data_IF_494600802861
#
_entry.id   IF_494600802861
#
_cell.length_a   1.000
_cell.length_b   1.000
_cell.length_c   1.000
_cell.angle_alpha   90.00
_cell.angle_beta   90.00
_cell.angle_gamma   90.00
#
_symmetry.space_group_name_H-M   'P 1'
#
loop_
_entity.id
_entity.type
_entity.pdbx_description
1 polymer ?
#
# COMPACT_ATOMS: atom_id res chain seq x y z
N UNK A 1 25.18 -41.61 -6.04
CA UNK A 1 24.88 -40.21 -6.78
C UNK A 1 23.66 -39.61 -6.41
N UNK A 2 23.27 -39.36 -5.59
CA UNK A 2 21.78 -38.70 -5.29
C UNK A 2 22.00 -37.30 -5.89
N UNK A 3 21.27 -36.67 -6.83
CA UNK A 3 21.28 -35.70 -6.69
C UNK A 3 20.08 -35.05 -6.76
N UNK A 4 19.80 -34.27 -5.42
CA UNK A 4 18.21 -33.49 -5.17
C UNK A 4 17.91 -32.28 -6.05
N UNK A 5 17.04 -32.62 -6.67
CA UNK A 5 16.37 -31.75 -7.14
C UNK A 5 16.22 -30.51 -6.19
N UNK A 6 16.83 -29.33 -6.77
CA UNK A 6 16.95 -27.81 -6.42
C UNK A 6 15.32 -27.35 -6.93
N UNK A 7 14.59 -27.69 -5.75
CA UNK A 7 12.94 -27.05 -6.13
C UNK A 7 13.44 -25.77 -5.59
N UNK A 8 13.44 -24.88 -6.69
CA UNK A 8 13.48 -23.56 -7.08
C UNK A 8 11.78 -23.68 -7.14
N UNK A 9 11.47 -22.99 -5.56
CA UNK A 9 9.88 -22.13 -5.30
C UNK A 9 9.75 -20.55 -6.00
N UNK A 10 9.27 -20.97 -7.54
CA UNK A 10 8.97 -19.82 -7.92
C UNK A 10 7.90 -19.15 -7.15
N UNK A 11 8.26 -18.12 -6.38
CA UNK A 11 7.01 -17.56 -5.83
C UNK A 11 6.49 -16.49 -7.39
N UNK A 12 5.21 -17.17 -7.54
CA UNK A 12 4.12 -16.73 -8.66
C UNK A 12 3.68 -15.55 -8.01
N UNK A 13 4.57 -13.99 -8.39
CA UNK A 13 3.96 -12.80 -7.87
C UNK A 13 2.63 -12.68 -8.88
N UNK A 14 1.25 -12.81 -8.51
CA UNK A 14 0.77 -12.30 -8.93
C UNK A 14 -0.09 -11.04 -8.86
N UNK A 15 0.53 -10.58 -10.29
CA UNK A 15 0.50 -8.91 -10.40
C UNK A 15 -1.18 -8.65 -10.76
N UNK A 16 -1.78 -8.60 -9.41
CA UNK A 16 -3.10 -8.85 -9.22
C UNK A 16 -3.70 -7.71 -9.93
N UNK A 17 -3.28 -6.95 -11.00
CA UNK A 17 -3.67 -5.60 -11.52
C UNK A 17 -4.96 -5.24 -12.20
N UNK A 18 -6.19 -6.21 -11.17
CA UNK A 18 -7.99 -6.09 -11.17
C UNK A 18 -8.07 -5.63 -10.15
N UNK A 19 -8.09 -4.63 -9.91
CA UNK A 19 -9.02 -4.03 -8.71
C UNK A 19 -9.47 -3.00 -9.78
N UNK A 20 -11.15 -3.75 -9.38
CA UNK A 20 -11.90 -3.08 -10.29
C UNK A 20 -12.14 -1.56 -9.58
N UNK A 21 -12.74 -0.85 -10.47
CA UNK A 21 -12.84 0.47 -10.15
C UNK A 21 -13.99 0.39 -9.02
N UNK A 22 -13.73 1.38 -8.35
CA UNK A 22 -14.74 1.85 -7.27
C UNK A 22 -15.85 2.39 -7.59
N UNK A 23 -17.04 2.58 -7.32
CA UNK A 23 -18.13 3.33 -7.55
C UNK A 23 -17.46 4.73 -7.31
N UNK A 24 -18.13 5.70 -7.90
CA UNK A 24 -17.80 7.74 -8.04
C UNK A 24 -17.98 7.68 -6.67
N UNK A 25 -18.89 7.46 -5.86
CA UNK A 25 -18.88 7.88 -4.54
C UNK A 25 -18.01 7.33 -3.22
N UNK A 26 -17.79 5.59 -3.21
CA UNK A 26 -16.95 5.38 -2.71
C UNK A 26 -15.54 5.59 -3.27
N UNK A 27 -14.84 5.49 -4.03
CA UNK A 27 -13.40 6.49 -4.40
C UNK A 27 -13.69 7.78 -3.97
N UNK A 28 -14.67 8.85 -4.27
CA UNK A 28 -14.55 10.05 -3.28
C UNK A 28 -14.03 9.75 -1.70
N UNK A 29 -15.32 9.55 -1.23
CA UNK A 29 -14.96 8.69 0.57
C UNK A 29 -13.56 8.30 0.77
N UNK A 30 -12.95 7.35 0.05
CA UNK A 30 -11.99 6.59 -0.02
C UNK A 30 -10.97 7.80 -0.22
N UNK A 31 -10.97 8.70 -1.08
CA UNK A 31 -9.66 9.60 -1.38
C UNK A 31 -10.06 10.68 -0.18
N UNK A 32 -11.15 11.06 0.12
CA UNK A 32 -11.28 12.13 1.56
C UNK A 32 -10.86 11.32 2.50
N UNK A 33 -10.75 10.56 2.95
CA UNK A 33 -10.26 9.60 4.30
C UNK A 33 -8.74 10.00 4.45
N UNK A 34 -8.02 9.27 3.09
CA UNK A 34 -6.76 8.89 2.56
C UNK A 34 -5.97 10.63 3.16
N UNK A 35 -6.71 11.70 2.16
CA UNK A 35 -6.29 12.66 1.84
C UNK A 35 -6.24 13.69 4.06
N UNK A 36 -7.30 13.38 4.22
CA UNK A 36 -7.25 14.07 5.55
C UNK A 36 -6.36 12.92 6.65
N UNK A 37 -5.84 11.66 6.62
CA UNK A 37 -5.00 10.98 7.29
C UNK A 37 -3.84 11.72 6.97
N UNK A 38 -3.02 11.83 5.79
CA UNK A 38 -2.25 12.37 5.09
C UNK A 38 -2.00 13.70 5.31
N UNK A 39 -2.98 14.40 5.62
CA UNK A 39 -2.99 15.75 6.27
C UNK A 39 -2.29 15.96 7.53
N UNK A 40 -2.17 14.83 8.43
CA UNK A 40 -1.51 14.88 9.39
C UNK A 40 0.24 15.04 9.14
N UNK A 41 0.42 14.29 8.11
CA UNK A 41 2.13 14.36 7.86
C UNK A 41 2.59 15.38 6.76
N UNK A 42 1.28 16.40 6.18
CA UNK A 42 1.41 17.81 5.75
C UNK A 42 2.22 18.78 6.99
N UNK A 43 1.94 18.52 8.49
CA UNK A 43 2.12 19.16 9.64
C UNK A 43 3.69 19.40 9.59
N UNK A 44 4.20 17.65 9.56
CA UNK A 44 5.56 17.59 9.62
C UNK A 44 6.87 17.78 8.49
N UNK A 45 5.71 18.41 7.14
CA UNK A 45 6.51 18.87 6.11
C UNK A 45 6.49 18.22 4.75
N UNK A 46 5.87 16.93 5.41
CA UNK A 46 5.49 16.15 3.71
C UNK A 46 4.61 16.84 2.62
N UNK A 47 4.79 16.62 1.53
CA UNK A 47 4.14 17.49 0.31
C UNK A 47 3.15 15.56 -0.31
N UNK A 48 2.35 16.05 -0.23
CA UNK A 48 1.14 15.42 -1.26
C UNK A 48 1.59 14.92 -2.56
N UNK A 49 1.92 13.60 -2.97
CA UNK A 49 1.85 13.27 -4.52
C UNK A 49 0.61 13.70 -4.98
N UNK A 50 0.61 13.74 -6.41
CA UNK A 50 -0.89 14.45 -7.22
C UNK A 50 -1.60 12.47 -7.34
N UNK A 51 -0.75 11.77 -7.65
CA UNK A 51 -1.13 10.58 -8.07
C UNK A 51 -1.92 9.65 -6.55
N UNK A 52 -2.59 9.40 -6.97
CA UNK A 52 -3.65 8.22 -6.00
C UNK A 52 -4.31 7.09 -6.75
N UNK A 53 -3.77 5.58 -5.99
CA UNK A 53 -4.33 4.43 -6.25
C UNK A 53 -5.72 4.28 -5.81
N UNK A 54 -6.70 4.12 -6.55
CA UNK A 54 -7.88 3.95 -5.87
C UNK A 54 -8.74 2.30 -7.31
N UNK A 55 -9.09 1.91 -6.50
CA UNK A 55 -9.95 0.45 -6.95
C UNK A 55 -10.49 -0.43 -5.49
N UNK A 56 -10.99 -1.38 -6.05
CA UNK A 56 -11.80 -2.66 -5.09
C UNK A 56 -10.48 -3.61 -4.76
N UNK A 57 -10.43 -3.47 -3.21
CA UNK A 57 -9.60 -4.67 -2.69
C UNK A 57 -11.00 -5.91 -2.79
N UNK A 58 -10.22 -6.85 -4.20
CA UNK A 58 -10.95 -7.65 -3.82
C UNK A 58 -11.02 -9.02 -2.33
N UNK A 59 -11.68 -9.84 -1.94
CA UNK A 59 -11.89 -10.41 -0.63
C UNK A 59 -10.87 -11.16 -0.97
N UNK A 60 -9.88 -11.74 0.53
CA UNK A 60 -8.63 -12.39 0.76
C UNK A 60 -7.18 -12.18 -0.61
N UNK A 61 -7.83 -10.63 -1.02
CA UNK A 61 -6.45 -10.24 -2.03
C UNK A 61 -5.75 -9.18 -1.53
N UNK A 62 -4.38 -8.80 -2.13
CA UNK A 62 -3.51 -7.38 -1.45
C UNK A 62 -3.38 -6.96 -3.12
N UNK A 63 -4.04 -5.46 -2.88
CA UNK A 63 -3.77 -4.31 -4.32
C UNK A 63 -1.96 -4.27 -4.11
N UNK A 64 -1.47 -4.47 -4.93
CA UNK A 64 0.03 -4.08 -5.26
C UNK A 64 0.31 -2.68 -5.90
N UNK A 65 0.78 -1.41 -5.21
CA UNK A 65 1.56 -0.19 -6.06
C UNK A 65 3.11 -0.46 -6.15
N UNK A 66 3.80 -0.48 -7.27
CA UNK A 66 5.31 -0.17 -7.44
C UNK A 66 5.42 1.78 -7.49
N UNK A 67 6.53 1.64 -6.98
CA UNK A 67 6.90 3.10 -6.75
C UNK A 67 8.13 2.81 -7.14
N UNK A 68 8.88 4.29 -7.38
CA UNK A 68 10.56 4.54 -7.61
C UNK A 68 10.41 5.06 -6.40
N UNK A 69 11.23 4.76 -5.74
CA UNK A 69 11.74 6.04 -4.24
C UNK A 69 13.15 6.48 -4.39
N UNK A 70 13.44 7.29 -3.61
CA UNK A 70 15.04 7.82 -3.59
C UNK A 70 15.69 7.89 -2.32
N UNK A 71 16.55 7.50 -2.05
CA UNK A 71 17.50 7.38 -1.14
C UNK A 71 18.04 9.06 -0.53
N UNK A 72 17.88 9.06 0.84
CA UNK A 72 17.79 10.32 1.54
C UNK A 72 16.59 11.16 1.69
N UNK A 73 15.08 10.60 0.53
CA UNK A 73 13.99 10.92 1.06
C UNK A 73 13.07 9.85 2.23
N UNK A 74 12.07 10.68 2.82
CA UNK A 74 11.19 10.05 3.55
C UNK A 74 9.90 9.98 2.71
N UNK A 75 8.99 9.11 3.15
CA UNK A 75 7.76 8.74 2.30
C UNK A 75 6.75 7.96 3.15
N UNK A 76 5.44 8.82 3.32
CA UNK A 76 4.03 8.00 4.11
C UNK A 76 3.77 7.80 3.12
N UNK A 77 2.72 6.34 3.06
CA UNK A 77 2.31 5.62 1.97
C UNK A 77 0.64 5.30 3.39
N UNK A 78 -0.29 6.11 2.69
CA UNK A 78 -1.58 6.46 3.14
C UNK A 78 -2.98 6.00 2.81
N UNK A 79 -3.42 4.50 3.24
CA UNK A 79 -4.35 4.18 2.60
C UNK A 79 -5.93 4.49 3.65
N UNK A 80 -7.16 4.32 2.67
CA UNK A 80 -8.56 4.24 3.56
C UNK A 80 -9.18 3.84 2.59
N UNK A 81 -10.63 3.05 3.68
CA UNK A 81 -10.65 2.28 2.65
C UNK A 81 -12.87 3.67 3.40
N UNK A 82 -13.80 2.93 3.11
CA UNK A 82 -15.65 3.94 3.29
C UNK A 82 -16.11 2.54 4.13
N UNK A 83 -15.44 1.30 4.32
CA UNK A 83 -16.23 0.32 5.40
C UNK A 83 -15.66 0.14 6.74
N UNK A 84 -16.21 0.46 7.31
CA UNK A 84 -16.06 1.19 8.54
C UNK A 84 -15.53 0.06 9.50
N UNK A 85 -16.03 -1.28 9.65
CA UNK A 85 -15.68 -2.37 10.17
C UNK A 85 -14.54 -3.12 9.34
N UNK A 86 -13.66 -2.68 8.73
CA UNK A 86 -12.52 -3.20 8.03
C UNK A 86 -11.32 -2.71 8.88
N UNK A 87 -10.66 -3.77 8.89
CA UNK A 87 -9.07 -3.38 9.53
C UNK A 87 -7.95 -3.62 8.03
N UNK A 88 -7.58 -2.38 7.90
CA UNK A 88 -6.23 -2.05 6.38
C UNK A 88 -4.57 -2.08 7.28
N UNK A 89 -4.40 -2.69 6.47
CA UNK A 89 -2.68 -2.74 6.68
C UNK A 89 -1.89 -2.30 5.38
N UNK A 90 -1.09 -1.50 5.69
CA UNK A 90 -0.25 -0.91 4.30
C UNK A 90 1.26 -1.84 4.79
N UNK A 91 1.80 -2.23 4.20
CA UNK A 91 3.15 -2.78 4.00
C UNK A 91 4.28 -2.52 2.78
N UNK A 92 5.24 -2.15 2.99
CA UNK A 92 6.12 -1.72 1.97
C UNK A 92 6.98 -3.19 1.40
N UNK A 93 7.77 -3.64 0.44
CA UNK A 93 8.36 -4.44 0.03
C UNK A 93 9.77 -3.76 -0.93
N UNK A 94 10.64 -4.50 -0.83
CA UNK A 94 11.75 -4.25 -1.83
C UNK A 94 11.25 -5.16 -3.18
N UNK A 95 11.57 -4.32 -4.38
CA UNK A 95 11.33 -5.15 -5.47
C UNK A 95 11.09 -6.55 -5.63
N UNK A 96 12.42 -7.70 -4.69
CA UNK A 96 12.36 -8.89 -4.61
C UNK A 96 11.56 -9.28 -3.92
N UNK A 97 10.86 -8.58 -3.10
CA UNK A 97 9.81 -9.23 -2.34
C UNK A 97 10.26 -9.38 -0.53
N UNK A 98 11.52 -8.37 -0.60
CA UNK A 98 11.88 -8.61 0.77
C UNK A 98 10.80 -7.50 1.91
N UNK A 99 10.45 -7.84 2.56
CA UNK A 99 10.12 -6.96 3.41
C UNK A 99 10.83 -5.93 4.03
N UNK A 100 10.63 -4.91 3.97
CA UNK A 100 11.75 -3.32 4.77
C UNK A 100 10.48 -3.25 5.72
N UNK A 101 11.26 -2.65 6.91
CA UNK A 101 11.25 -1.94 8.18
C UNK A 101 10.58 -0.48 8.09
N UNK A 102 9.73 -0.39 8.47
CA UNK A 102 8.11 0.73 8.10
C UNK A 102 7.87 0.73 9.71
N UNK A 103 7.67 1.98 9.58
CA UNK A 103 7.02 2.75 11.02
C UNK A 103 5.42 2.93 10.47
N UNK A 104 4.29 2.04 11.40
CA UNK A 104 3.42 1.40 10.52
C UNK A 104 2.42 2.46 11.90
N UNK A 105 1.20 2.85 10.92
CA UNK A 105 -0.18 3.50 11.51
C UNK A 105 -1.27 2.63 11.46
N UNK A 106 -2.16 1.97 12.35
CA UNK A 106 -3.10 1.40 11.49
C UNK A 106 -4.43 1.34 12.73
N UNK A 107 -5.68 2.32 11.41
CA UNK A 107 -6.91 2.56 12.84
C UNK A 107 -8.10 2.02 11.96
N UNK A 108 -8.31 0.85 11.92
CA UNK A 108 -9.51 0.03 11.50
C UNK A 108 -9.54 0.69 10.11
N UNK A 109 -10.47 0.59 9.05
CA UNK A 109 -9.93 1.22 8.09
C UNK A 109 -9.50 2.61 7.75
N UNK A 110 -8.50 3.07 8.42
CA UNK A 110 -7.31 3.61 7.93
C UNK A 110 -6.21 3.11 8.14
N UNK A 111 -4.57 3.24 7.38
CA UNK A 111 -3.57 2.82 7.07
C UNK A 111 -2.81 3.67 6.97
N UNK A 112 -1.35 3.22 7.19
CA UNK A 112 -0.18 4.28 6.92
C UNK A 112 1.08 3.53 7.02
N UNK A 113 2.16 3.33 6.26
CA UNK A 113 3.42 3.20 6.41
C UNK A 113 4.36 3.80 6.02
N UNK A 114 5.55 4.54 7.07
CA UNK A 114 6.33 5.44 6.33
C UNK A 114 7.78 4.96 6.50
N UNK A 115 8.28 5.18 5.66
CA UNK A 115 9.64 4.63 5.26
C UNK A 115 10.57 5.86 4.98
N UNK A 116 12.23 5.46 5.28
CA UNK A 116 13.21 6.19 4.71
C UNK A 116 14.21 5.80 3.64
N UNK A 117 13.93 4.86 2.76
CA UNK A 117 15.16 3.99 1.95
C UNK A 117 16.43 3.99 2.24
N UNK A 118 17.58 3.35 2.38
CA UNK A 118 18.98 3.80 2.13
C UNK A 118 19.30 3.55 0.43
N UNK A 119 18.49 3.00 -0.47
CA UNK A 119 18.93 2.65 -1.72
C UNK A 119 17.78 3.21 -2.05
N UNK A 120 18.42 4.03 -3.52
CA UNK A 120 17.20 4.36 -4.77
C UNK A 120 16.57 2.94 -5.17
N UNK A 121 15.45 2.77 -5.89
CA UNK A 121 14.73 1.89 -6.30
C UNK A 121 13.77 1.96 -6.51
N UNK A 122 13.30 0.58 -6.84
CA UNK A 122 11.55 0.38 -6.97
C UNK A 122 11.20 -0.70 -5.84
N UNK A 123 10.03 -0.10 -5.20
CA UNK A 123 9.80 -0.41 -3.97
C UNK A 123 8.00 -0.63 -4.58
N UNK A 124 7.37 -2.05 -3.39
CA UNK A 124 6.14 -2.57 -3.90
C UNK A 124 5.65 -2.14 -2.38
N UNK A 125 4.48 -1.34 -2.42
CA UNK A 125 3.54 -0.97 -1.93
C UNK A 125 2.23 -1.93 -1.40
N UNK A 126 2.03 -2.38 -1.04
CA UNK A 126 1.09 -3.61 -0.39
C UNK A 126 -0.24 -2.81 0.74
N UNK A 127 -1.39 -3.08 -0.18
CA UNK A 127 -2.88 -2.78 0.83
C UNK A 127 -3.07 -3.61 0.84
N UNK A 128 -3.79 -4.22 1.74
CA UNK A 128 -4.12 -5.60 2.42
C UNK A 128 -5.69 -5.10 3.62
N UNK A 129 -6.70 -6.14 3.61
CA UNK A 129 -7.52 -6.02 4.56
C UNK A 129 -7.82 -7.27 4.90
N UNK A 130 -7.93 -7.69 6.28
CA UNK A 130 -8.20 -8.89 7.46
C UNK A 130 -9.47 -10.00 7.42
N UNK A 131 -10.60 -9.09 6.96
CA UNK A 131 -11.84 -9.60 6.90
C UNK A 131 -12.21 -10.88 5.89
N UNK A 132 -11.55 -10.39 4.39
CA UNK A 132 -11.62 -11.02 3.55
C UNK A 132 -12.70 -10.63 2.67
N UNK A 133 -13.49 -9.56 3.18
CA UNK A 133 -14.92 -9.20 2.19
C UNK A 133 -14.01 -8.05 1.11
N UNK A 134 -15.05 -7.41 -0.08
CA UNK A 134 -14.54 -6.83 -1.26
C UNK A 134 -14.87 -5.38 -0.55
N UNK A 135 -13.62 -4.33 -0.25
CA UNK A 135 -13.88 -3.19 -0.12
C UNK A 135 -13.09 -1.76 -1.00
N UNK A 136 -13.69 -0.92 -1.15
CA UNK A 136 -13.12 0.32 -1.93
C UNK A 136 -11.67 0.93 -1.27
N UNK A 137 -11.13 1.30 -1.77
CA UNK A 137 -9.78 1.98 -1.28
C UNK A 137 -9.21 2.75 -2.10
N UNK A 138 -8.77 3.97 -1.11
CA UNK A 138 -7.66 5.11 -1.59
C UNK A 138 -6.29 4.83 -1.15
N UNK A 139 -4.93 4.90 -1.82
CA UNK A 139 -3.64 4.88 -1.76
C UNK A 139 -3.44 6.04 -1.59
N UNK A 140 -2.64 7.12 -1.18
CA UNK A 140 -2.36 8.32 -2.08
C UNK A 140 -0.43 8.36 -0.64
N UNK A 141 0.06 9.04 -1.49
CA UNK A 141 1.85 9.00 -1.22
C UNK A 141 2.32 10.52 -0.98
N UNK A 142 2.98 10.16 0.15
CA UNK A 142 3.91 11.94 0.47
C UNK A 142 4.89 11.19 0.71
N UNK A 143 5.80 12.37 1.08
CA UNK A 143 7.53 12.51 0.52
C UNK A 143 8.05 13.83 1.20
N UNK A 144 8.91 14.00 1.90
CA UNK A 144 9.73 14.45 2.08
C UNK A 144 10.88 14.59 2.05
#
# INVERSE_FOLDING_TARGET
MIRTPLIASFLAFATVLDASPASGDAAVTCRRAALELAGAWANDGFRLREHAWTGTLPAGKTALARVNLLAGNRYWFTAATNAASTALAVKIFTERGMPVAAEMHRDGPLAAAGFAPSESGTYVIAVSESRGTPVPFCLVHSYK
#
